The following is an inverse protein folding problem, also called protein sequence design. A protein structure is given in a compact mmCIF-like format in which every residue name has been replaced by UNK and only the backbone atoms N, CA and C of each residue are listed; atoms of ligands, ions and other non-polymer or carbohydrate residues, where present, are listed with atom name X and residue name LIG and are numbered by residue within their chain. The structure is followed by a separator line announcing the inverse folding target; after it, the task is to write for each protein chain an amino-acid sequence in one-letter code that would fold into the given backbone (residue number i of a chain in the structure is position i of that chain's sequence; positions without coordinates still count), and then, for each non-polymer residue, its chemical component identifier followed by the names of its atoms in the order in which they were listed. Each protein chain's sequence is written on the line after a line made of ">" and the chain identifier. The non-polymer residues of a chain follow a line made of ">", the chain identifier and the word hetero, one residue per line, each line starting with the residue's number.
data_IF_995471765763
#
_entry.id   IF_995471765763
#
_cell.length_a   1.000
_cell.length_b   1.000
_cell.length_c   1.000
_cell.angle_alpha   90.00
_cell.angle_beta   90.00
_cell.angle_gamma   90.00
#
_symmetry.space_group_name_H-M   'P 1'
#
loop_
_entity.id
_entity.type
_entity.pdbx_description
1 polymer ?
#
# COMPACT_ATOMS: atom_id res chain seq x y z
N UNK A 1 -10.20 -32.67 -2.57
CA UNK A 1 -11.04 -31.86 -4.15
C UNK A 1 -11.80 -30.65 -3.53
N UNK A 2 -11.60 -30.46 -2.51
CA UNK A 2 -12.61 -28.41 -2.42
C UNK A 2 -11.68 -27.18 -3.44
N UNK A 3 -10.55 -27.06 -3.14
CA UNK A 3 -9.77 -26.25 -3.78
C UNK A 3 -10.09 -26.14 -4.92
N UNK A 4 -9.83 -27.44 -5.98
CA UNK A 4 -9.57 -27.43 -7.61
C UNK A 4 -11.27 -27.60 -7.92
N UNK A 5 -12.24 -27.80 -7.00
CA UNK A 5 -13.97 -26.79 -7.37
C UNK A 5 -13.65 -25.71 -7.45
N UNK A 6 -13.62 -25.17 -5.73
CA UNK A 6 -13.44 -23.83 -6.15
C UNK A 6 -12.54 -23.09 -7.07
N UNK A 7 -11.15 -23.18 -7.77
CA UNK A 7 -10.10 -22.78 -8.57
C UNK A 7 -10.83 -23.01 -9.79
N UNK A 8 -11.44 -23.83 -10.25
CA UNK A 8 -12.09 -24.63 -11.59
C UNK A 8 -13.09 -23.11 -11.72
N UNK A 9 -13.94 -23.15 -10.99
CA UNK A 9 -15.14 -22.03 -10.89
C UNK A 9 -14.73 -20.36 -10.91
N UNK A 10 -14.17 -20.44 -10.37
CA UNK A 10 -13.28 -19.06 -9.97
C UNK A 10 -12.55 -18.69 -11.43
N UNK A 11 -12.34 -19.10 -12.24
CA UNK A 11 -11.76 -18.41 -13.94
C UNK A 11 -13.01 -18.57 -14.13
N UNK A 12 -13.71 -18.65 -14.34
CA UNK A 12 -15.21 -18.31 -14.87
C UNK A 12 -15.68 -17.47 -14.30
N UNK A 13 -15.33 -16.99 -13.26
CA UNK A 13 -16.12 -15.76 -12.56
C UNK A 13 -15.88 -14.20 -13.33
N UNK A 14 -16.46 -13.56 -14.38
CA UNK A 14 -16.09 -12.17 -14.32
C UNK A 14 -16.10 -11.11 -13.38
N UNK A 15 -15.13 -10.49 -13.26
CA UNK A 15 -15.41 -9.30 -12.26
C UNK A 15 -16.04 -8.34 -12.66
N UNK A 16 -17.02 -7.99 -11.91
CA UNK A 16 -17.72 -6.85 -11.88
C UNK A 16 -16.86 -5.57 -12.09
N UNK A 17 -17.45 -4.73 -13.06
CA UNK A 17 -16.83 -3.51 -13.74
C UNK A 17 -16.45 -2.65 -13.09
N UNK A 18 -16.50 -2.70 -11.13
CA UNK A 18 -16.05 -1.99 -10.06
C UNK A 18 -14.75 -2.68 -9.21
N UNK A 19 -14.73 -3.56 -9.91
CA UNK A 19 -13.54 -4.46 -9.45
C UNK A 19 -11.90 -3.84 -9.86
N UNK A 20 -11.02 -4.29 -8.95
CA UNK A 20 -9.45 -3.92 -9.87
C UNK A 20 -9.65 -5.01 -10.67
N UNK A 21 -9.71 -6.10 -10.58
CA UNK A 21 -9.85 -7.27 -11.56
C UNK A 21 -10.43 -7.21 -13.46
N UNK A 22 -11.31 -6.19 -13.22
CA UNK A 22 -12.15 -5.50 -14.33
C UNK A 22 -11.66 -4.31 -14.94
N UNK A 23 -10.73 -3.68 -13.89
CA UNK A 23 -10.12 -2.47 -14.33
C UNK A 23 -8.63 -2.47 -14.20
N UNK A 24 -8.29 -3.79 -14.77
CA UNK A 24 -6.36 -4.45 -14.49
C UNK A 24 -5.36 -3.49 -13.71
N UNK A 25 -5.85 -3.49 -12.89
CA UNK A 25 -5.22 -2.73 -11.62
C UNK A 25 -4.47 -3.73 -10.04
N UNK A 26 -5.18 -5.11 -10.42
CA UNK A 26 -4.66 -5.57 -8.76
C UNK A 26 -3.30 -6.03 -8.56
N UNK A 27 -2.55 -6.16 -9.75
CA UNK A 27 -0.97 -6.25 -9.13
C UNK A 27 -0.90 -4.96 -9.10
N UNK A 28 -0.81 -4.07 -10.00
CA UNK A 28 0.00 -2.57 -9.66
C UNK A 28 -0.78 -2.24 -8.12
N UNK A 29 -1.59 -2.36 -7.81
CA UNK A 29 -2.44 -1.71 -6.68
C UNK A 29 -1.56 -2.93 -5.11
N UNK A 30 -1.54 -3.90 -5.52
CA UNK A 30 -0.84 -4.95 -4.84
C UNK A 30 0.59 -4.70 -4.92
N UNK A 31 1.73 -4.68 -5.39
CA UNK A 31 2.56 -3.99 -5.04
C UNK A 31 2.80 -2.34 -4.45
N UNK A 32 2.09 -1.50 -4.50
CA UNK A 32 1.99 0.06 -3.99
C UNK A 32 2.10 -0.24 -2.69
N UNK A 33 0.72 -1.47 -2.42
CA UNK A 33 0.61 -1.64 -1.05
C UNK A 33 1.89 -2.66 -0.40
N UNK A 34 2.37 -3.56 -1.15
CA UNK A 34 3.42 -3.77 -0.29
C UNK A 34 4.96 -3.31 -0.27
N UNK A 35 4.68 -1.46 -1.04
CA UNK A 35 5.92 -0.79 -0.87
C UNK A 35 5.22 0.27 -0.04
N UNK A 36 4.22 0.61 0.65
CA UNK A 36 3.59 1.53 1.63
C UNK A 36 4.22 0.31 2.84
N UNK A 37 3.68 -0.88 2.73
CA UNK A 37 3.89 -1.35 4.25
C UNK A 37 5.25 -1.80 4.44
N UNK A 38 6.16 -1.95 3.61
CA UNK A 38 7.64 -1.84 4.17
C UNK A 38 8.20 -0.51 4.46
N UNK A 39 7.70 0.59 3.52
CA UNK A 39 8.20 1.88 4.19
C UNK A 39 7.46 2.11 5.72
N UNK A 40 6.52 1.66 5.84
CA UNK A 40 5.37 1.86 7.22
C UNK A 40 6.39 0.86 8.42
N UNK A 41 6.56 0.10 8.04
CA UNK A 41 7.79 -1.28 9.00
C UNK A 41 8.81 -0.59 9.18
N UNK A 42 9.55 -0.09 7.99
CA UNK A 42 11.06 0.49 8.38
C UNK A 42 11.34 1.98 7.76
N UNK A 43 11.31 2.61 8.51
CA UNK A 43 10.90 4.18 8.23
C UNK A 43 11.98 4.91 7.89
N UNK A 44 12.89 4.31 9.09
CA UNK A 44 14.23 4.61 8.96
C UNK A 44 15.37 4.16 7.88
N UNK A 45 14.39 3.08 6.65
CA UNK A 45 15.30 2.67 5.59
C UNK A 45 14.47 3.42 4.37
N UNK A 46 13.71 4.19 4.45
CA UNK A 46 13.08 5.05 3.36
C UNK A 46 13.89 6.04 2.84
N UNK A 47 14.81 6.00 1.67
CA UNK A 47 15.01 7.32 1.51
C UNK A 47 14.17 7.65 0.58
N UNK A 48 15.00 9.06 0.14
CA UNK A 48 14.08 10.04 -0.43
C UNK A 48 13.79 9.55 -2.23
N UNK A 49 14.48 8.78 -2.50
CA UNK A 49 14.76 7.88 -3.92
C UNK A 49 13.66 7.13 -4.05
N UNK A 50 13.38 6.34 -2.97
CA UNK A 50 11.71 5.34 -2.43
C UNK A 50 10.93 5.99 -2.37
N UNK A 51 10.94 7.01 -1.90
CA UNK A 51 10.07 7.81 -1.51
C UNK A 51 9.31 8.62 -3.34
N UNK A 52 10.47 9.32 -4.05
CA UNK A 52 9.62 9.78 -4.99
C UNK A 52 9.47 8.37 -6.35
N UNK A 53 10.00 6.82 -6.54
CA UNK A 53 9.69 6.11 -6.59
C UNK A 53 8.22 5.63 -6.45
N UNK A 54 7.53 5.46 -5.41
CA UNK A 54 6.95 5.35 -4.99
C UNK A 54 5.44 6.54 -5.73
N UNK A 55 5.53 7.56 -5.38
CA UNK A 55 4.76 8.84 -6.37
C UNK A 55 4.86 8.76 -7.65
N UNK A 56 5.93 8.13 -8.04
CA UNK A 56 6.26 7.81 -9.63
C UNK A 56 5.00 6.78 -10.56
N UNK A 57 4.80 5.91 -9.31
CA UNK A 57 4.10 4.58 -9.87
C UNK A 57 2.55 5.20 -9.65
N UNK A 58 2.20 5.90 -8.62
CA UNK A 58 1.14 5.97 -8.44
C UNK A 58 -0.14 6.42 -10.06
N UNK A 59 -1.51 5.66 -10.15
CA UNK A 59 -2.04 6.02 -10.79
C UNK A 59 -2.61 7.52 -10.93
N UNK A 60 -2.90 7.98 -12.36
CA UNK A 60 -3.39 9.47 -12.05
C UNK A 60 -4.97 9.65 -11.10
N UNK A 61 -5.69 8.41 -10.51
CA UNK A 61 -6.79 8.38 -9.80
C UNK A 61 -6.39 8.73 -8.83
N UNK A 62 -5.09 7.93 -7.81
CA UNK A 62 -4.66 8.09 -6.63
C UNK A 62 -4.13 9.74 -6.32
N UNK A 63 -3.60 9.77 -7.79
CA UNK A 63 -2.67 11.18 -7.50
C UNK A 63 -4.15 12.38 -7.48
N UNK A 64 -4.66 11.92 -8.12
CA UNK A 64 -5.74 13.38 -8.02
C UNK A 64 -6.84 13.37 -6.94
N UNK A 65 -6.48 12.05 -6.12
CA UNK A 65 -7.33 11.75 -4.70
C UNK A 65 -6.53 12.03 -3.86
N UNK A 66 -4.67 12.24 -4.14
CA UNK A 66 -4.08 12.20 -2.46
C UNK A 66 -3.72 14.11 -3.08
N UNK A 67 -3.53 14.45 -4.22
CA UNK A 67 -3.92 15.84 -4.18
C UNK A 67 -5.11 16.85 -3.43
N UNK A 68 -6.40 15.70 -3.84
CA UNK A 68 -7.68 16.52 -2.59
C UNK A 68 -7.29 16.95 -1.50
N UNK A 69 -6.87 15.49 -0.76
CA UNK A 69 -7.01 15.33 0.59
C UNK A 69 -5.64 16.12 1.05
N UNK A 70 -4.43 16.29 0.41
CA UNK A 70 -3.50 17.07 0.71
C UNK A 70 -3.58 18.86 0.83
N UNK A 71 -4.36 19.05 -0.36
CA UNK A 71 -4.40 20.43 -0.01
C UNK A 71 -5.42 21.49 0.81
N UNK A 72 -6.08 20.47 1.64
CA UNK A 72 -7.01 20.97 2.65
C UNK A 72 -6.86 20.78 3.98
N UNK A 73 -5.09 20.54 4.03
CA UNK A 73 -4.76 20.08 5.76
C UNK A 73 -3.31 20.94 5.36
N UNK A 74 -3.36 22.23 6.67
CA UNK A 74 -2.90 22.84 7.01
C UNK A 74 -2.17 21.92 8.48
N UNK A 75 -1.92 21.01 8.29
CA UNK A 75 -1.38 19.97 9.68
C UNK A 75 0.05 20.71 10.49
N UNK A 76 0.60 21.65 11.45
CA UNK A 76 1.51 22.08 12.11
C UNK A 76 1.93 20.69 12.87
N UNK A 77 2.96 19.74 12.19
CA UNK A 77 3.83 17.90 12.10
C UNK A 77 3.90 18.28 13.61
N UNK A 78 3.71 19.10 14.22
CA UNK A 78 4.40 18.73 15.61
C UNK A 78 3.96 18.20 17.55
N UNK A 79 3.05 17.91 16.92
CA UNK A 79 1.98 16.42 17.77
C UNK A 79 2.41 15.47 17.84
N UNK A 80 3.28 14.79 18.52
CA UNK A 80 3.27 13.68 19.14
C UNK A 80 2.22 12.18 19.07
N UNK A 81 1.32 12.82 20.27
CA UNK A 81 0.55 12.16 20.47
C UNK A 81 -0.87 11.80 19.23
N UNK A 82 -1.00 12.87 18.33
CA UNK A 82 -1.42 12.55 16.85
C UNK A 82 -0.55 11.63 15.89
N UNK A 83 0.71 11.65 15.67
CA UNK A 83 1.87 10.62 15.26
C UNK A 83 1.21 9.18 15.73
N UNK A 84 0.82 8.99 16.77
CA UNK A 84 0.55 7.45 17.41
C UNK A 84 -0.75 6.75 17.06
N UNK A 85 -1.78 7.94 16.87
CA UNK A 85 -3.11 7.80 16.38
C UNK A 85 -3.08 7.56 14.63
N UNK A 86 -1.90 7.93 13.76
CA UNK A 86 -1.90 7.79 12.05
C UNK A 86 -1.23 6.31 12.12
N UNK A 87 -0.30 6.35 13.17
CA UNK A 87 0.63 5.42 13.05
C UNK A 87 -0.29 3.92 12.86
N UNK A 88 -2.07 4.22 14.11
CA UNK A 88 -2.49 2.97 14.43
C UNK A 88 -3.71 3.12 13.40
N UNK A 89 -3.25 3.92 12.45
CA UNK A 89 -4.67 3.97 11.59
C UNK A 89 -4.05 3.40 10.13
N UNK A 90 -2.76 3.67 10.11
CA UNK A 90 -1.87 2.56 8.70
C UNK A 90 -1.76 1.52 9.57
N UNK A 91 -1.78 0.80 10.08
CA UNK A 91 -1.90 -0.48 10.95
C UNK A 91 -3.05 -0.90 10.43
N UNK A 92 -3.91 -0.45 11.09
CA UNK A 92 -5.32 -0.98 10.80
C UNK A 92 -5.95 -1.33 9.47
N UNK A 93 -5.62 -0.18 8.57
CA UNK A 93 -6.10 -0.78 6.90
C UNK A 93 -4.55 -1.51 6.45
N UNK A 94 -3.20 -1.79 6.91
CA UNK A 94 -2.97 -3.05 6.21
C UNK A 94 -2.99 -4.29 7.01
N UNK A 95 -3.43 -4.23 8.14
CA UNK A 95 -4.16 -5.23 8.48
C UNK A 95 -4.83 -6.22 7.34
N UNK A 96 -5.99 -5.87 6.99
CA UNK A 96 -7.00 -6.11 5.87
C UNK A 96 -6.33 -6.37 3.89
N UNK A 97 -5.37 -5.38 3.92
CA UNK A 97 -4.84 -5.01 2.70
C UNK A 97 -3.81 -5.75 2.15
N UNK A 98 -2.57 -5.80 3.26
CA UNK A 98 -1.50 -6.30 2.68
C UNK A 98 -1.62 -8.11 2.57
N UNK A 99 -2.38 -8.78 3.17
CA UNK A 99 -2.74 -10.16 3.15
C UNK A 99 -2.92 -10.57 1.61
N UNK A 100 -4.40 -9.36 1.34
CA UNK A 100 -4.57 -9.66 -0.22
C UNK A 100 -3.31 -9.26 -1.13
N UNK A 101 -3.03 -8.37 -1.07
CA UNK A 101 -1.80 -7.70 -1.68
C UNK A 101 -0.40 -8.80 -2.04
N UNK A 102 -0.16 -9.37 -0.92
CA UNK A 102 0.97 -10.63 -1.03
C UNK A 102 0.44 -11.54 -1.66
N UNK A 103 -1.09 -11.94 -1.16
CA UNK A 103 -1.67 -12.97 -2.72
C UNK A 103 -1.70 -12.60 -3.75
N UNK A 104 -2.13 -11.53 -4.15
CA UNK A 104 -2.23 -11.34 -5.27
C UNK A 104 -0.92 -11.50 -6.26
N UNK A 105 0.49 -10.99 -5.64
CA UNK A 105 2.13 -11.23 -6.20
C UNK A 105 2.04 -12.57 -6.48
N UNK A 106 1.36 -13.64 -4.81
CA UNK A 106 2.40 -14.77 -5.14
C UNK A 106 1.04 -15.64 -5.78
N UNK A 107 0.00 -15.34 -5.94
CA UNK A 107 -0.84 -15.60 -7.16
C UNK A 107 -0.32 -15.54 -8.43
N UNK A 108 0.14 -14.67 -9.19
CA UNK A 108 0.61 -13.78 -10.08
C UNK A 108 1.90 -14.75 -10.39
N UNK A 109 2.87 -14.85 -9.39
CA UNK A 109 3.99 -15.36 -9.44
C UNK A 109 4.16 -17.69 -10.12
N UNK A 110 3.01 -17.94 -9.20
CA UNK A 110 2.58 -19.37 -9.94
C UNK A 110 2.47 -19.43 -11.21
N UNK A 111 1.57 -18.00 -12.07
CA UNK A 111 1.24 -18.41 -13.09
C UNK A 111 2.16 -17.83 -14.19
N UNK A 112 3.39 -17.33 -13.43
CA UNK A 112 4.31 -16.76 -14.40
C UNK A 112 5.44 -18.52 -14.94
N UNK A 113 5.86 -18.28 -16.15
CA UNK A 113 6.94 -19.25 -17.21
C UNK A 113 8.01 -19.06 -16.05
N UNK A 114 8.54 -17.86 -15.52
CA UNK A 114 9.58 -18.05 -15.26
C UNK A 114 9.65 -18.54 -13.77
N UNK A 115 8.64 -18.82 -12.75
CA UNK A 115 8.62 -19.30 -11.37
C UNK A 115 8.35 -20.20 -10.90
N UNK A 116 6.94 -21.16 -12.07
CA UNK A 116 6.27 -22.21 -11.82
C UNK A 116 7.25 -23.60 -11.43
N UNK A 117 9.21 -23.09 -11.73
CA UNK A 117 9.61 -24.17 -11.50
C UNK A 117 10.32 -24.12 -10.24
N UNK A 118 10.27 -23.35 -9.63
CA UNK A 118 11.07 -22.38 -8.00
C UNK A 118 10.26 -22.13 -7.20
N UNK A 119 8.83 -22.11 -7.07
CA UNK A 119 8.47 -21.95 -5.98
C UNK A 119 7.27 -23.10 -5.85
N UNK A 120 7.40 -23.42 -4.70
CA UNK A 120 6.07 -24.21 -4.25
C UNK A 120 4.69 -24.00 -4.46
N UNK A 121 3.99 -24.39 -4.99
CA UNK A 121 2.34 -24.26 -5.47
C UNK A 121 1.97 -24.07 -3.78
N UNK A 122 1.27 -22.66 -3.49
CA UNK A 122 0.51 -22.16 -2.07
C UNK A 122 -0.73 -22.07 -2.19
N UNK A 123 -1.24 -22.90 -3.54
CA UNK A 123 -3.09 -22.96 -3.87
C UNK A 123 -3.65 -22.06 -3.33
N UNK A 124 -2.74 -20.27 -3.74
CA UNK A 124 -4.19 -19.10 -3.47
C UNK A 124 -4.99 -19.31 -4.66
N UNK A 125 -6.18 -18.77 -3.97
CA UNK A 125 -7.52 -18.60 -4.42
C UNK A 125 -7.40 -17.05 -5.10
N UNK A 126 -8.10 -16.85 -6.24
CA UNK A 126 -8.15 -15.40 -6.53
C UNK A 126 -9.01 -14.57 -5.94
N UNK A 127 -9.51 -15.29 -5.10
CA UNK A 127 -11.41 -14.40 -4.27
C UNK A 127 -9.89 -13.77 -3.02
N UNK A 128 -9.03 -14.31 -2.44
CA UNK A 128 -7.88 -14.48 -1.21
C UNK A 128 -6.79 -12.76 -2.05
N UNK A 129 -7.00 -12.79 -2.72
CA UNK A 129 -6.21 -11.40 -3.55
C UNK A 129 -7.14 -9.98 -4.35
N UNK A 130 -6.56 -9.32 -4.12
CA UNK A 130 -7.13 -7.72 -4.54
C UNK A 130 -8.11 -8.15 -5.84
N UNK A 131 -8.32 -9.18 -6.71
CA UNK A 131 -8.76 -9.10 -7.72
C UNK A 131 -10.09 -8.67 -7.78
N UNK A 132 -11.05 -9.21 -6.87
CA UNK A 132 -12.57 -8.53 -6.88
C UNK A 132 -12.51 -7.79 -5.84
N UNK A 133 -11.28 -6.67 -5.48
CA UNK A 133 -11.29 -5.83 -4.49
C UNK A 133 -12.36 -4.75 -5.49
N UNK A 134 -13.14 -4.23 -4.77
CA UNK A 134 -14.13 -2.95 -5.25
C UNK A 134 -13.08 -1.85 -5.37
N UNK A 135 -12.71 -1.10 -6.48
CA UNK A 135 -11.93 -0.18 -6.78
C UNK A 135 -12.06 1.52 -6.07
N UNK A 136 -13.18 1.93 -5.80
CA UNK A 136 -13.29 2.89 -4.87
C UNK A 136 -13.09 2.80 -3.75
N UNK A 137 -13.43 1.49 -3.02
CA UNK A 137 -12.49 1.64 -1.73
C UNK A 137 -11.56 1.18 -1.27
N UNK A 138 -10.44 0.55 -2.79
CA UNK A 138 -9.25 0.22 -2.40
C UNK A 138 -8.47 1.48 -2.33
N UNK A 139 -9.01 2.34 -3.58
CA UNK A 139 -8.39 3.85 -3.54
C UNK A 139 -8.40 4.31 -2.64
N UNK A 140 -10.23 4.65 -1.60
CA UNK A 140 -9.63 5.34 -0.56
C UNK A 140 -8.83 4.93 0.51
N UNK A 141 -8.66 3.45 0.42
CA UNK A 141 -7.95 3.01 1.64
C UNK A 141 -6.22 3.49 1.29
N UNK A 142 -5.85 3.07 0.21
CA UNK A 142 -4.31 3.76 -0.63
C UNK A 142 -4.60 4.95 -0.39
N UNK A 143 -5.25 6.14 -0.54
CA UNK A 143 -4.99 7.27 -0.49
C UNK A 143 -5.06 7.69 0.93
N UNK A 144 -5.78 6.67 1.97
CA UNK A 144 -5.60 7.17 3.56
C UNK A 144 -3.99 6.82 4.33
N UNK A 145 -3.35 5.65 3.41
CA UNK A 145 -2.54 5.20 3.77
C UNK A 145 -1.10 6.31 3.44
N UNK A 146 -0.99 6.92 1.98
CA UNK A 146 -0.60 7.91 1.59
C UNK A 146 -0.29 9.05 2.72
N UNK A 147 -1.28 9.55 3.10
CA UNK A 147 -1.72 10.96 3.55
C UNK A 147 -0.96 10.72 4.93
N UNK A 148 -1.42 9.50 5.41
CA UNK A 148 -0.69 9.31 6.78
C UNK A 148 1.02 8.69 6.88
N UNK A 149 1.55 8.81 5.74
CA UNK A 149 2.74 7.92 5.59
C UNK A 149 3.78 9.53 5.58
N UNK A 150 2.84 10.12 4.55
CA UNK A 150 3.02 11.39 4.08
C UNK A 150 3.43 12.78 5.59
N UNK A 151 2.36 12.28 6.56
CA UNK A 151 2.68 13.04 7.53
C UNK A 151 3.76 12.74 8.87
N UNK A 152 3.59 11.32 8.80
CA UNK A 152 4.54 10.56 9.44
C UNK A 152 6.09 10.61 8.82
N UNK A 153 6.30 11.31 8.02
CA UNK A 153 7.41 11.90 7.22
C UNK A 153 7.84 12.95 7.00
N UNK A 154 6.82 14.13 7.21
CA UNK A 154 6.95 15.35 7.70
C UNK A 154 7.04 15.78 8.97
N UNK A 155 6.61 15.20 9.70
CA UNK A 155 6.90 15.07 11.42
C UNK A 155 8.41 14.49 11.78
N UNK A 156 8.93 13.14 11.10
CA UNK A 156 10.11 12.54 11.16
C UNK A 156 11.41 13.60 10.81
N UNK A 157 11.11 14.41 9.52
CA UNK A 157 12.03 15.68 9.30
C UNK A 157 11.88 16.78 10.35
N UNK A 158 10.37 17.15 10.80
CA UNK A 158 10.78 18.11 11.74
C UNK A 158 11.79 17.96 12.93
N UNK A 159 11.00 16.84 13.08
CA UNK A 159 12.01 16.20 14.30
C UNK A 159 13.59 16.38 14.40
N UNK A 160 13.68 16.02 13.33
CA UNK A 160 15.47 15.65 12.83
C UNK A 160 16.18 17.48 12.76
N UNK A 161 15.65 17.80 12.00
CA UNK A 161 15.94 19.21 11.94
C UNK A 161 15.44 19.89 13.60
N UNK A 162 15.14 19.71 14.51
CA UNK A 162 14.71 20.31 15.37
C UNK A 162 16.55 20.17 16.33
N UNK A 163 16.07 18.51 16.74
CA UNK A 163 17.72 17.95 16.81
C UNK A 163 18.79 18.54 16.38
N UNK A 164 19.38 18.78 15.28
CA UNK A 164 20.16 19.40 14.72
C UNK A 164 20.37 20.99 14.87
N UNK A 165 19.39 21.63 15.02
CA UNK A 165 19.40 23.06 15.74
C UNK A 165 19.94 23.29 16.79
N UNK A 166 19.55 22.28 17.77
CA UNK A 166 20.35 22.42 19.34
C UNK A 166 21.35 21.71 19.65
N UNK A 167 21.72 20.83 18.54
CA UNK A 167 23.28 20.55 18.46
C UNK A 167 24.04 21.48 18.26
N UNK A 168 23.66 22.32 17.03
CA UNK A 168 24.62 23.15 17.08
C UNK A 168 24.74 24.58 17.78
N UNK A 169 23.63 24.41 18.76
CA UNK A 169 23.27 25.34 19.74
C UNK A 169 24.31 25.73 20.73
N UNK A 170 24.87 24.24 21.46
CA UNK A 170 25.25 23.54 22.30
C UNK A 170 26.92 23.78 21.70
N UNK A 171 27.60 24.38 20.71
CA UNK A 171 29.24 24.43 20.25
C UNK A 171 29.21 26.00 20.48
#
# INVERSE_FOLDING_TARGET
>A
MEVKFFESNMRRLKPPPSTLGAATLPLHYANLIIIMEKMIKSPQSVSVDARDDLYSMLPSSLRSSLRGRLKGVELSASDPVLTGEWRTALRSILDWLSPLAHNMIKWQNERSFEHQNLLPKTNVLLLQTLFFANKENTEVDITELLVDLNYIWRFEREMTAKVLFDCSNFN
#
